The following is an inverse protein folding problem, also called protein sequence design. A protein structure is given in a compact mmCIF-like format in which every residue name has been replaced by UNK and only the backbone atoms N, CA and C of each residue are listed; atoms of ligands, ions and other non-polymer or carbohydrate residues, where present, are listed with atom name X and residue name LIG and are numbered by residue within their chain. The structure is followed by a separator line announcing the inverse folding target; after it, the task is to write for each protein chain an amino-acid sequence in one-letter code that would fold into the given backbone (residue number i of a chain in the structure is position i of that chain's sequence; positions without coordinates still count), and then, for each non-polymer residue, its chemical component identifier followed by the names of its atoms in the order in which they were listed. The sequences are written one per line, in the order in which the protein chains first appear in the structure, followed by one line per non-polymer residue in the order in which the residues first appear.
data_IF_761660753687
#
_entry.id   IF_761660753687
#
_cell.length_a   1.000
_cell.length_b   1.000
_cell.length_c   1.000
_cell.angle_alpha   90.00
_cell.angle_beta   90.00
_cell.angle_gamma   90.00
#
_symmetry.space_group_name_H-M   'P 1'
#
loop_
_entity.id
_entity.type
_entity.pdbx_description
1 polymer ?
#
# COMPACT_ATOMS: atom_id res chain seq x y z
N UNK A 1 -12.71 23.95 -55.14
CA UNK A 1 -11.81 23.14 -54.29
C UNK A 1 -11.53 21.67 -54.38
N UNK A 2 -10.39 20.52 -54.34
CA UNK A 2 -10.53 19.63 -54.73
C UNK A 2 -10.48 18.79 -53.27
N UNK A 3 -11.60 17.66 -53.57
CA UNK A 3 -11.60 16.56 -52.24
C UNK A 3 -10.35 16.14 -51.65
N UNK A 4 -9.14 16.02 -52.34
CA UNK A 4 -7.88 15.39 -52.69
C UNK A 4 -7.22 16.50 -51.47
N UNK A 5 -7.89 17.97 -51.76
CA UNK A 5 -7.43 18.70 -50.94
C UNK A 5 -7.51 19.14 -48.94
N UNK A 6 -8.98 18.88 -49.61
CA UNK A 6 -10.07 18.84 -47.80
C UNK A 6 -9.30 17.23 -47.02
N UNK A 7 -9.10 15.99 -47.99
CA UNK A 7 -8.38 15.08 -47.60
C UNK A 7 -6.94 15.22 -46.75
N UNK A 8 -6.17 15.92 -47.92
CA UNK A 8 -4.73 16.13 -47.14
C UNK A 8 -4.55 17.57 -46.11
N UNK A 9 -5.71 17.97 -46.00
CA UNK A 9 -5.91 18.95 -44.76
C UNK A 9 -6.27 18.20 -43.43
N UNK A 10 -7.44 17.22 -43.72
CA UNK A 10 -7.45 16.58 -42.81
C UNK A 10 -6.62 15.75 -42.06
N UNK A 11 -5.67 15.02 -43.02
CA UNK A 11 -4.52 14.37 -42.76
C UNK A 11 -3.67 15.19 -41.91
N UNK A 12 -3.00 16.10 -42.27
CA UNK A 12 -2.18 17.33 -41.89
C UNK A 12 -2.21 17.56 -40.04
N UNK A 13 -3.89 17.62 -40.19
CA UNK A 13 -4.39 18.51 -39.19
C UNK A 13 -4.38 17.48 -37.39
N UNK A 14 -4.63 15.90 -38.30
CA UNK A 14 -4.80 14.70 -37.34
C UNK A 14 -3.28 14.00 -37.13
N UNK A 15 -2.46 14.19 -38.50
CA UNK A 15 -0.70 14.46 -38.03
C UNK A 15 -0.50 15.04 -37.12
N UNK A 16 -0.97 17.02 -37.14
CA UNK A 16 -0.46 17.56 -36.43
C UNK A 16 -0.94 17.35 -34.75
N UNK A 17 -2.22 16.78 -34.27
CA UNK A 17 -2.36 16.39 -33.09
C UNK A 17 -1.68 15.39 -32.61
N UNK A 18 -1.95 14.27 -33.12
CA UNK A 18 -0.75 12.80 -33.05
C UNK A 18 0.60 13.54 -32.57
N UNK A 19 1.49 14.29 -33.19
CA UNK A 19 2.16 14.72 -32.82
C UNK A 19 2.64 15.11 -31.48
N UNK A 20 1.51 16.23 -31.21
CA UNK A 20 1.18 17.00 -29.95
C UNK A 20 1.17 15.76 -28.90
N UNK A 21 0.55 14.97 -28.62
CA UNK A 21 0.18 14.34 -28.21
C UNK A 21 1.38 13.18 -27.33
N UNK A 22 1.84 13.06 -28.53
CA UNK A 22 2.85 11.87 -28.68
C UNK A 22 4.04 12.68 -27.69
N UNK A 23 4.47 14.20 -28.20
CA UNK A 23 5.35 14.86 -26.99
C UNK A 23 5.12 14.88 -25.99
N UNK A 24 3.70 15.24 -25.61
CA UNK A 24 2.66 14.97 -23.89
C UNK A 24 3.23 13.79 -23.23
N UNK A 25 3.07 12.61 -23.92
CA UNK A 25 3.32 11.61 -23.41
C UNK A 25 4.51 11.29 -23.18
N UNK A 26 5.58 11.39 -24.02
CA UNK A 26 6.83 11.42 -23.77
C UNK A 26 6.93 12.09 -22.33
N UNK A 27 6.96 13.14 -22.39
CA UNK A 27 7.25 14.23 -21.36
C UNK A 27 6.51 13.97 -19.97
N UNK A 28 5.47 13.21 -19.82
CA UNK A 28 4.84 12.77 -19.35
C UNK A 28 5.44 11.52 -18.29
N UNK A 29 6.01 10.50 -19.24
CA UNK A 29 6.40 9.50 -18.85
C UNK A 29 8.12 9.70 -18.40
N UNK A 30 8.60 10.77 -19.02
CA UNK A 30 9.98 11.16 -18.17
C UNK A 30 10.25 11.68 -16.76
N UNK A 31 9.01 12.66 -16.73
CA UNK A 31 9.11 12.83 -15.21
C UNK A 31 8.19 11.65 -14.12
N UNK A 32 7.75 11.34 -14.78
CA UNK A 32 7.14 9.19 -13.90
C UNK A 32 8.16 9.11 -13.17
N UNK A 33 9.10 8.62 -14.23
CA UNK A 33 10.25 7.70 -13.95
C UNK A 33 11.38 8.64 -13.47
N UNK A 34 11.69 10.17 -13.48
CA UNK A 34 12.35 10.78 -12.65
C UNK A 34 11.93 10.66 -11.38
N UNK A 35 10.51 10.75 -10.58
CA UNK A 35 9.85 10.13 -9.74
C UNK A 35 10.02 8.95 -9.17
N UNK A 36 9.75 7.90 -9.96
CA UNK A 36 10.14 6.90 -9.64
C UNK A 36 12.03 6.30 -8.80
N UNK A 37 12.78 6.87 -9.96
CA UNK A 37 14.60 7.27 -10.01
C UNK A 37 14.12 7.90 -8.23
N UNK A 38 13.99 8.64 -7.64
CA UNK A 38 13.90 9.44 -6.44
C UNK A 38 12.86 8.32 -5.30
N UNK A 39 12.04 7.54 -5.63
CA UNK A 39 10.97 7.00 -4.74
C UNK A 39 12.16 5.68 -4.40
N UNK A 40 12.54 5.20 -5.65
CA UNK A 40 13.80 4.29 -5.48
C UNK A 40 14.70 4.42 -4.51
N UNK A 41 15.23 5.43 -4.76
CA UNK A 41 16.68 5.94 -4.31
C UNK A 41 16.17 5.60 -2.96
N UNK A 42 14.91 7.01 -2.25
CA UNK A 42 15.15 6.55 -1.09
C UNK A 42 14.79 5.54 -0.06
N UNK A 43 13.67 4.15 -1.10
CA UNK A 43 13.18 2.97 -0.56
C UNK A 43 14.41 2.21 -0.96
N UNK A 44 15.32 2.14 -1.25
CA UNK A 44 16.81 1.30 -0.85
C UNK A 44 17.37 1.12 0.11
N UNK A 45 17.38 2.82 0.42
CA UNK A 45 18.09 2.82 1.82
C UNK A 45 17.03 2.73 2.88
N UNK A 46 15.72 3.29 3.25
CA UNK A 46 15.34 3.22 4.26
C UNK A 46 15.04 2.09 5.12
N UNK A 47 15.01 0.76 4.17
CA UNK A 47 15.20 -0.91 5.07
C UNK A 47 16.16 -0.83 5.67
N UNK A 48 17.15 -0.51 5.05
CA UNK A 48 18.05 -0.96 5.81
C UNK A 48 18.52 -0.30 6.93
N UNK A 49 18.26 1.56 7.16
CA UNK A 49 18.12 1.78 8.57
C UNK A 49 17.23 1.12 9.57
N UNK A 50 16.20 0.69 9.34
CA UNK A 50 14.96 0.59 9.75
C UNK A 50 15.14 -0.73 10.54
N UNK A 51 15.85 -1.81 10.07
CA UNK A 51 16.02 -3.39 10.11
C UNK A 51 17.12 -2.69 11.10
N UNK A 52 18.29 -2.21 11.24
CA UNK A 52 18.71 -1.87 12.58
C UNK A 52 18.32 -1.24 13.60
N UNK A 53 16.95 -0.38 13.34
CA UNK A 53 16.71 -0.15 14.47
C UNK A 53 14.94 -0.67 15.36
N UNK A 54 14.82 -1.66 14.64
CA UNK A 54 13.53 -2.43 14.49
C UNK A 54 12.77 -1.52 15.33
N UNK A 55 11.95 -0.52 14.63
CA UNK A 55 10.97 0.17 15.48
C UNK A 55 9.47 -0.02 16.22
N UNK A 56 9.43 0.61 16.98
CA UNK A 56 7.62 -0.05 17.40
C UNK A 56 7.00 0.61 16.68
N UNK A 57 5.76 -0.16 16.32
CA UNK A 57 4.52 -0.44 15.45
C UNK A 57 3.86 0.71 16.08
N UNK A 58 2.63 1.36 15.23
CA UNK A 58 1.69 1.95 16.32
C UNK A 58 0.80 0.77 16.58
N UNK A 59 0.05 1.41 17.81
CA UNK A 59 -0.97 0.40 18.55
C UNK A 59 -2.10 -0.27 17.43
N UNK A 60 -1.85 -1.48 17.74
CA UNK A 60 -2.97 -2.69 17.10
C UNK A 60 -4.05 -2.83 17.87
N UNK A 61 -5.20 -3.32 16.79
CA UNK A 61 -6.41 -4.14 17.65
C UNK A 61 -6.96 -4.25 16.31
N UNK A 62 -7.70 -5.85 16.55
CA UNK A 62 -8.73 -6.08 15.52
C UNK A 62 -10.12 -5.65 15.82
N UNK A 63 -10.69 -5.39 17.29
CA UNK A 63 -11.67 -4.61 17.07
C UNK A 63 -11.85 -3.25 17.60
N UNK A 64 -10.70 -2.87 17.73
CA UNK A 64 -10.58 -1.17 18.06
C UNK A 64 -10.48 -1.28 20.04
N UNK A 65 -10.83 -2.60 20.09
CA UNK A 65 -11.12 -2.12 22.02
C UNK A 65 -9.93 -2.85 23.00
N UNK A 66 -9.47 -4.66 22.17
CA UNK A 66 -8.24 -5.50 22.45
C UNK A 66 -7.43 -4.54 21.56
N UNK A 67 -6.18 -3.81 22.74
CA UNK A 67 -4.63 -4.14 21.82
C UNK A 67 -3.78 -4.69 22.30
N UNK A 68 -3.29 -4.95 20.69
CA UNK A 68 -2.35 -5.88 21.25
C UNK A 68 -1.34 -5.84 21.80
N UNK A 69 -0.01 -6.19 22.72
CA UNK A 69 1.01 -6.24 23.24
C UNK A 69 1.62 -5.80 22.51
N UNK A 70 2.69 -4.87 22.95
CA UNK A 70 3.87 -3.74 21.93
C UNK A 70 4.62 -4.97 20.96
N UNK A 71 4.37 -4.50 19.99
CA UNK A 71 5.36 -4.38 18.87
C UNK A 71 6.33 -3.84 18.11
N UNK A 72 6.87 -4.89 17.73
CA UNK A 72 8.13 -4.26 17.00
C UNK A 72 8.07 -4.59 15.15
N UNK A 73 8.44 -3.77 14.45
CA UNK A 73 8.55 -3.71 12.97
C UNK A 73 10.04 -4.81 12.73
N UNK A 74 9.99 -5.59 11.71
CA UNK A 74 11.70 -5.38 11.39
C UNK A 74 11.76 -6.70 9.88
N UNK A 75 12.32 -6.75 9.71
CA UNK A 75 12.34 -7.73 8.16
C UNK A 75 12.35 -6.47 7.06
N UNK A 76 12.27 -5.59 6.86
CA UNK A 76 11.71 -4.82 6.10
C UNK A 76 12.49 -4.78 4.76
N UNK A 77 11.83 -4.76 3.49
CA UNK A 77 12.45 -5.46 2.28
C UNK A 77 12.10 -4.49 1.40
N UNK A 78 13.15 -4.00 0.00
CA UNK A 78 12.63 -3.31 -0.94
C UNK A 78 12.76 -4.15 -1.72
N UNK A 79 11.71 -3.94 -2.71
CA UNK A 79 11.17 -4.17 -4.50
C UNK A 79 10.99 -3.51 -5.50
N UNK A 80 11.48 -3.67 -6.61
CA UNK A 80 11.25 -2.94 -7.53
C UNK A 80 11.15 -3.89 -8.80
N UNK A 81 9.99 -3.38 -9.48
CA UNK A 81 9.72 -4.33 -11.22
C UNK A 81 10.01 -3.31 -12.20
N UNK A 82 10.16 -3.36 -13.07
CA UNK A 82 10.03 -3.16 -14.10
C UNK A 82 9.47 -3.73 -15.40
N UNK A 83 8.56 -2.83 -16.45
CA UNK A 83 8.12 -3.31 -17.39
C UNK A 83 8.37 -2.86 -18.86
N UNK A 84 7.90 -3.18 -19.68
CA UNK A 84 8.38 -2.51 -21.51
C UNK A 84 7.09 -1.70 -21.55
N UNK A 85 6.84 -0.32 -21.91
CA UNK A 85 5.61 0.55 -22.39
C UNK A 85 6.65 1.50 -23.22
N UNK A 86 6.07 1.60 -24.69
CA UNK A 86 6.29 1.79 -25.93
C UNK A 86 7.64 1.76 -26.09
N UNK A 87 8.32 0.29 -26.23
CA UNK A 87 9.67 0.33 -26.42
C UNK A 87 10.71 1.29 -25.56
N UNK A 88 10.25 1.41 -24.27
CA UNK A 88 11.08 1.83 -23.13
C UNK A 88 10.82 1.26 -21.98
N UNK A 89 11.74 0.78 -20.99
CA UNK A 89 11.83 0.48 -19.80
C UNK A 89 11.46 0.96 -19.21
N UNK A 90 10.41 0.67 -18.05
CA UNK A 90 9.69 1.72 -17.33
C UNK A 90 9.20 0.99 -15.94
N UNK A 91 9.65 1.63 -14.78
CA UNK A 91 8.90 0.89 -13.32
C UNK A 91 7.63 0.70 -13.56
N UNK A 92 7.39 -0.53 -13.30
CA UNK A 92 5.94 -1.67 -13.31
C UNK A 92 5.44 -1.07 -11.50
N UNK A 93 6.46 -1.02 -10.67
CA UNK A 93 5.45 -0.60 -9.45
C UNK A 93 7.00 -0.62 -8.38
N UNK A 94 7.07 -0.34 -7.01
CA UNK A 94 8.28 -0.01 -6.22
C UNK A 94 7.57 -0.23 -4.88
N UNK A 95 7.89 -1.79 -4.13
CA UNK A 95 7.04 -2.03 -2.95
C UNK A 95 8.25 -2.46 -1.50
N UNK A 96 7.79 -1.42 -0.83
CA UNK A 96 8.43 -1.91 0.58
C UNK A 96 7.48 -3.18 1.57
N UNK A 97 8.00 -3.74 2.07
CA UNK A 97 7.68 -4.78 2.66
C UNK A 97 8.17 -5.14 4.01
N UNK A 98 7.18 -5.44 5.43
CA UNK A 98 7.97 -6.00 6.46
C UNK A 98 6.94 -6.72 7.20
N UNK A 99 7.17 -7.35 8.78
CA UNK A 99 6.62 -7.78 9.77
C UNK A 99 6.57 -7.13 10.97
N UNK A 100 5.35 -7.32 11.30
CA UNK A 100 5.07 -7.46 12.73
C UNK A 100 4.50 -8.03 13.66
N UNK A 101 5.71 -8.24 14.90
CA UNK A 101 6.03 -9.32 15.76
C UNK A 101 6.23 -8.45 16.97
N UNK A 102 5.53 -9.70 18.24
CA UNK A 102 5.65 -8.92 19.56
C UNK A 102 7.10 -8.47 19.76
N UNK A 103 7.57 -7.24 20.70
CA UNK A 103 8.71 -7.02 20.72
C UNK A 103 9.45 -8.00 21.76
N UNK A 104 8.60 -8.64 22.74
CA UNK A 104 8.95 -9.81 23.82
C UNK A 104 8.04 -11.45 23.24
N UNK A 105 9.06 -12.47 22.72
CA UNK A 105 8.27 -13.69 22.92
C UNK A 105 7.08 -13.98 23.51
N UNK A 106 5.72 -13.47 23.15
CA UNK A 106 4.22 -14.38 23.78
C UNK A 106 4.62 -15.80 23.31
N UNK A 107 3.77 -16.63 24.66
CA UNK A 107 3.40 -18.02 23.57
C UNK A 107 1.63 -18.27 23.68
N UNK A 108 1.26 -17.15 24.06
CA UNK A 108 -0.55 -17.01 23.96
C UNK A 108 -1.26 -16.46 22.68
N UNK A 109 -1.79 -17.21 22.60
CA UNK A 109 -2.97 -16.36 21.19
C UNK A 109 -3.77 -15.48 21.36
N UNK A 110 -4.12 -14.54 20.73
CA UNK A 110 -4.93 -13.44 21.00
C UNK A 110 -6.38 -13.94 20.84
N UNK A 111 -7.42 -13.52 21.56
CA UNK A 111 -8.34 -13.86 21.60
C UNK A 111 -9.85 -12.67 21.11
N UNK A 112 -10.25 -12.66 19.91
CA UNK A 112 -11.60 -11.69 20.03
C UNK A 112 -13.00 -12.21 19.94
N UNK A 113 -13.89 -11.99 20.59
CA UNK A 113 -15.49 -12.55 20.35
C UNK A 113 -15.79 -10.99 19.54
N UNK A 114 -17.36 -11.75 18.68
CA UNK A 114 -17.74 -11.01 17.97
C UNK A 114 -19.60 -11.30 18.12
N UNK A 115 -20.13 -10.79 18.35
CA UNK A 115 -21.23 -11.34 18.56
C UNK A 115 -22.77 -10.73 17.15
N UNK A 116 -21.92 -9.48 16.81
CA UNK A 116 -22.96 -8.76 15.77
C UNK A 116 -22.27 -8.29 14.22
N UNK A 117 -22.91 -8.21 13.53
CA UNK A 117 -22.35 -8.11 11.90
C UNK A 117 -20.74 -6.66 11.74
N UNK A 118 -21.12 -5.46 12.11
CA UNK A 118 -20.56 -4.86 12.11
C UNK A 118 -19.36 -4.90 12.48
N UNK A 119 -19.20 -5.75 13.58
CA UNK A 119 -17.90 -5.49 14.22
C UNK A 119 -17.36 -6.88 13.80
N UNK A 120 -17.85 -8.10 12.76
CA UNK A 120 -17.62 -9.43 12.58
C UNK A 120 -17.06 -8.33 11.30
N UNK A 121 -17.29 -7.69 10.72
CA UNK A 121 -16.80 -7.04 9.32
C UNK A 121 -15.44 -6.43 9.57
N UNK A 122 -15.08 -5.71 10.60
CA UNK A 122 -14.22 -4.99 10.75
C UNK A 122 -13.04 -5.78 11.16
N UNK A 123 -13.65 -6.95 12.15
CA UNK A 123 -12.66 -8.29 12.90
C UNK A 123 -12.01 -8.47 11.59
N UNK A 124 -12.53 -9.12 10.38
CA UNK A 124 -12.55 -10.15 9.38
C UNK A 124 -11.44 -8.90 8.18
N UNK A 125 -12.17 -7.93 8.13
CA UNK A 125 -11.33 -7.13 7.52
C UNK A 125 -9.93 -6.89 8.18
N UNK A 126 -9.90 -6.68 9.37
CA UNK A 126 -8.86 -6.47 9.78
C UNK A 126 -7.49 -7.35 9.60
N UNK A 127 -8.03 -8.87 9.92
CA UNK A 127 -7.39 -9.85 10.43
C UNK A 127 -6.81 -9.97 8.62
N UNK A 128 -7.94 -9.95 7.58
CA UNK A 128 -7.11 -9.87 6.19
C UNK A 128 -6.20 -8.81 5.46
N UNK A 129 -6.41 -7.85 6.05
CA UNK A 129 -5.44 -6.82 5.70
C UNK A 129 -3.67 -6.77 6.37
N UNK A 130 -3.68 -7.16 7.64
CA UNK A 130 -2.44 -7.97 8.22
C UNK A 130 -2.17 -8.88 8.60
N UNK A 131 -2.57 -10.24 7.07
CA UNK A 131 -2.71 -11.05 7.30
C UNK A 131 -1.89 -11.82 7.91
N UNK A 132 -3.05 -11.96 8.97
CA UNK A 132 -3.02 -12.25 10.50
C UNK A 132 -3.46 -13.91 10.24
N UNK A 133 -2.48 -15.04 10.95
CA UNK A 133 -2.54 -16.11 11.06
C UNK A 133 -3.32 -16.22 12.20
N UNK A 134 -4.86 -17.07 12.18
CA UNK A 134 -6.08 -16.86 12.63
C UNK A 134 -6.92 -18.11 12.20
N UNK A 135 -7.47 -18.93 13.62
CA UNK A 135 -8.58 -20.05 13.45
C UNK A 135 -9.98 -19.07 13.82
N UNK A 136 -11.36 -19.58 13.20
CA UNK A 136 -12.62 -19.03 13.41
C UNK A 136 -13.09 -20.23 14.25
N UNK A 137 -13.97 -19.51 15.50
CA UNK A 137 -14.46 -20.77 16.03
C UNK A 137 -15.95 -20.74 16.06
N UNK A 138 -17.02 -21.09 15.71
CA UNK A 138 -18.35 -20.65 15.80
C UNK A 138 -18.87 -21.67 17.37
N UNK A 139 -19.48 -20.72 18.00
CA UNK A 139 -20.08 -21.14 19.39
C UNK A 139 -21.49 -21.00 19.03
N UNK A 140 -22.37 -21.88 19.01
CA UNK A 140 -23.47 -22.06 18.83
C UNK A 140 -24.39 -22.97 20.00
N UNK A 141 -25.55 -22.42 20.23
CA UNK A 141 -26.36 -22.72 21.57
C UNK A 141 -26.72 -24.58 21.28
N UNK A 142 -26.24 -24.66 22.63
CA UNK A 142 -26.54 -26.64 22.41
C UNK A 142 -27.83 -27.24 21.71
N UNK A 143 -29.02 -27.00 22.31
CA UNK A 143 -30.31 -27.20 22.06
C UNK A 143 -30.62 -26.56 20.85
N UNK A 144 -30.60 -25.29 20.56
CA UNK A 144 -31.31 -25.01 18.92
C UNK A 144 -29.95 -24.43 17.92
N UNK A 145 -29.03 -24.68 18.24
CA UNK A 145 -28.05 -24.85 17.33
C UNK A 145 -27.71 -23.33 16.36
N UNK A 146 -28.47 -22.46 16.75
CA UNK A 146 -28.45 -21.10 16.71
C UNK A 146 -26.80 -20.62 16.74
N UNK A 147 -26.44 -19.48 16.19
CA UNK A 147 -24.74 -19.24 16.31
C UNK A 147 -25.29 -18.13 17.42
N UNK A 148 -24.58 -18.15 18.16
CA UNK A 148 -24.43 -17.06 19.17
C UNK A 148 -23.53 -16.19 19.35
N UNK A 149 -21.81 -16.85 18.95
CA UNK A 149 -20.87 -15.99 18.97
C UNK A 149 -19.65 -16.69 17.82
N UNK A 150 -19.23 -15.69 16.90
CA UNK A 150 -17.85 -16.18 16.79
C UNK A 150 -16.85 -15.10 17.48
N UNK A 151 -15.91 -16.72 17.29
CA UNK A 151 -14.11 -16.09 18.19
C UNK A 151 -13.37 -16.69 17.09
N UNK A 152 -12.47 -15.59 17.01
CA UNK A 152 -11.10 -15.61 16.44
C UNK A 152 -10.00 -15.82 17.19
N UNK A 153 -9.09 -16.59 17.50
CA UNK A 153 -8.10 -17.42 18.01
C UNK A 153 -7.13 -17.00 17.07
N UNK A 154 -6.00 -15.96 17.79
CA UNK A 154 -4.92 -15.30 16.28
C UNK A 154 -3.48 -14.90 17.26
N UNK A 155 -2.49 -15.12 16.16
CA UNK A 155 -1.48 -14.78 16.35
C UNK A 155 -1.14 -13.48 16.56
N UNK A 156 -0.15 -13.22 17.45
CA UNK A 156 0.35 -11.88 17.36
C UNK A 156 1.54 -11.49 16.04
N UNK A 157 1.11 -11.83 14.82
CA UNK A 157 2.00 -11.20 13.72
C UNK A 157 0.93 -11.00 12.37
N UNK A 158 1.45 -9.95 12.42
CA UNK A 158 0.99 -9.56 10.96
C UNK A 158 2.08 -9.05 9.84
N UNK A 159 1.56 -8.27 8.87
CA UNK A 159 2.70 -8.26 7.42
C UNK A 159 1.83 -6.84 7.04
N UNK A 160 2.96 -5.93 7.36
CA UNK A 160 2.78 -4.63 6.49
C UNK A 160 3.57 -3.81 5.33
N UNK A 161 2.87 -3.39 4.14
CA UNK A 161 3.59 -2.79 3.13
C UNK A 161 3.35 -1.44 2.61
N UNK A 162 3.99 -0.68 1.68
CA UNK A 162 3.77 0.48 1.06
C UNK A 162 3.84 -0.17 -0.30
N UNK A 163 3.04 -0.06 -1.97
CA UNK A 163 3.27 -0.21 -2.80
C UNK A 163 2.99 1.18 -3.93
N UNK A 164 3.95 1.82 -4.30
CA UNK A 164 3.82 2.68 -5.51
C UNK A 164 3.60 2.05 -6.61
N UNK A 165 2.82 2.18 -7.70
CA UNK A 165 2.19 1.84 -9.10
C UNK A 165 2.05 3.10 -10.01
N UNK A 166 3.31 3.49 -10.83
CA UNK A 166 3.08 5.11 -11.89
C UNK A 166 2.23 4.15 -12.32
N UNK A 167 1.44 5.34 -12.82
CA UNK A 167 0.58 5.98 -13.78
C UNK A 167 1.32 6.50 -15.09
N UNK A 168 2.15 6.47 -16.00
CA UNK A 168 2.97 7.07 -17.12
C UNK A 168 2.12 8.25 -17.90
N UNK A 169 0.71 7.74 -18.26
CA UNK A 169 -0.16 8.70 -19.06
C UNK A 169 -0.39 9.58 -17.87
N UNK A 170 -0.51 9.42 -17.07
CA UNK A 170 -1.21 10.41 -15.76
C UNK A 170 -0.19 11.64 -15.36
N UNK A 171 0.92 10.67 -15.21
CA UNK A 171 1.72 11.27 -14.47
C UNK A 171 1.67 11.29 -12.40
N UNK A 172 1.45 10.04 -12.14
CA UNK A 172 0.48 10.22 -10.75
C UNK A 172 1.30 8.89 -10.62
N UNK A 173 1.11 8.46 -8.98
CA UNK A 173 1.03 7.20 -8.11
C UNK A 173 0.20 6.81 -7.59
N UNK A 174 -0.36 5.59 -8.00
CA UNK A 174 -1.85 4.57 -6.77
C UNK A 174 -0.48 4.61 -5.71
N UNK A 175 -1.14 5.00 -4.73
CA UNK A 175 -0.28 4.52 -3.31
C UNK A 175 -1.17 3.85 -2.32
N UNK A 176 -0.42 2.08 -2.42
CA UNK A 176 -1.13 1.22 -1.31
C UNK A 176 -0.36 1.15 0.09
N UNK A 177 -0.94 1.24 0.99
CA UNK A 177 -0.74 1.41 2.50
C UNK A 177 -1.44 0.30 3.11
N UNK A 178 -0.76 -0.59 3.49
CA UNK A 178 -1.70 -2.31 4.26
C UNK A 178 -0.50 -2.32 5.85
N UNK A 179 -1.27 -2.57 6.45
CA UNK A 179 -0.63 -2.91 7.69
C UNK A 179 -0.15 -1.20 8.39
N UNK A 180 -0.09 -0.73 7.54
CA UNK A 180 0.89 1.19 8.45
C UNK A 180 -0.33 1.91 8.94
N UNK A 181 0.00 1.85 10.33
CA UNK A 181 -0.35 3.11 11.39
C UNK A 181 -1.71 2.05 11.69
N UNK A 182 -2.13 1.17 11.63
CA UNK A 182 -3.23 0.18 11.86
C UNK A 182 -3.64 -1.15 11.20
N UNK A 183 -4.22 -2.26 11.30
CA UNK A 183 -3.93 -3.16 10.45
C UNK A 183 -5.16 -2.92 9.62
N UNK A 184 -5.02 -1.99 8.55
CA UNK A 184 -6.05 -1.49 7.33
C UNK A 184 -5.38 -1.72 5.91
N UNK A 185 -6.14 -1.41 5.25
CA UNK A 185 -5.61 -0.72 3.98
C UNK A 185 -6.00 0.34 3.19
N UNK A 186 -5.39 1.39 2.87
CA UNK A 186 -5.32 2.25 2.61
C UNK A 186 -4.94 2.70 1.01
N UNK A 187 -5.78 3.85 0.28
CA UNK A 187 -5.25 3.65 -0.72
C UNK A 187 -5.27 5.31 -1.33
N UNK A 188 -4.25 5.74 -1.88
CA UNK A 188 -4.15 7.44 -1.98
C UNK A 188 -3.45 7.67 -3.36
N UNK A 189 -3.90 8.63 -3.96
CA UNK A 189 -3.26 9.31 -5.30
C UNK A 189 -2.38 10.64 -5.29
N UNK A 190 -1.08 10.22 -5.66
CA UNK A 190 0.24 11.39 -5.84
C UNK A 190 0.12 11.85 -7.24
N UNK A 191 0.32 12.98 -7.59
CA UNK A 191 1.21 13.95 -8.29
C UNK A 191 2.37 13.45 -8.26
N UNK A 192 3.05 13.39 -9.30
CA UNK A 192 4.54 12.75 -9.49
C UNK A 192 5.34 14.16 -9.01
N UNK A 193 4.69 15.19 -8.95
CA UNK A 193 5.43 16.49 -8.43
C UNK A 193 5.25 16.74 -7.08
N UNK A 194 4.38 16.05 -6.35
CA UNK A 194 4.39 16.10 -5.33
C UNK A 194 4.90 15.17 -4.11
N UNK A 195 5.79 14.12 -5.23
CA UNK A 195 6.32 12.79 -4.36
C UNK A 195 7.99 13.20 -4.32
N UNK A 196 8.46 14.09 -3.16
CA UNK A 196 9.63 14.06 -3.09
C UNK A 196 10.10 13.89 -2.09
N UNK A 197 11.08 14.20 -1.57
CA UNK A 197 11.96 13.62 -0.61
C UNK A 197 11.35 14.39 0.86
N UNK A 198 10.85 15.06 0.93
CA UNK A 198 9.98 15.09 2.17
C UNK A 198 8.51 14.76 2.25
N UNK A 199 8.03 14.31 1.04
CA UNK A 199 7.11 13.36 0.89
C UNK A 199 7.30 12.28 1.61
N UNK A 200 8.59 11.52 1.09
CA UNK A 200 8.59 10.74 1.61
C UNK A 200 9.02 10.47 2.98
N UNK A 201 10.05 11.28 4.03
CA UNK A 201 10.12 11.77 4.90
C UNK A 201 9.07 11.64 5.95
N UNK A 202 7.64 12.03 5.42
CA UNK A 202 6.16 11.90 6.03
C UNK A 202 5.67 10.49 6.04
N UNK A 203 6.24 9.62 4.88
CA UNK A 203 5.70 8.38 4.92
C UNK A 203 6.75 7.46 6.05
N UNK A 204 8.05 7.72 5.51
CA UNK A 204 8.98 7.29 6.88
C UNK A 204 8.51 7.37 8.03
N UNK A 205 7.93 8.48 8.48
CA UNK A 205 7.31 9.05 10.27
C UNK A 205 5.86 7.86 10.49
N UNK A 206 5.13 8.16 9.02
CA UNK A 206 3.89 6.97 9.20
C UNK A 206 4.14 5.61 9.83
N UNK A 207 5.56 4.83 8.94
CA UNK A 207 5.82 3.81 8.72
C UNK A 207 5.95 3.83 10.61
N UNK A 208 7.17 4.56 11.02
CA UNK A 208 7.30 4.05 12.58
C UNK A 208 6.09 4.72 13.51
N UNK A 209 5.00 4.99 12.85
CA UNK A 209 4.44 5.12 13.65
C UNK A 209 3.86 6.92 14.29
N UNK A 210 4.61 7.71 13.49
CA UNK A 210 4.71 9.15 13.88
C UNK A 210 3.52 9.54 13.36
N UNK A 211 3.03 11.15 13.85
CA UNK A 211 2.65 12.31 13.24
C UNK A 211 3.15 12.08 12.08
N UNK A 212 2.29 12.05 11.04
CA UNK A 212 2.60 12.27 9.42
C UNK A 212 1.38 12.69 8.70
N UNK A 213 1.61 13.18 7.71
CA UNK A 213 0.77 14.41 6.30
C UNK A 213 0.81 13.57 5.27
N UNK A 214 1.29 12.11 5.75
CA UNK A 214 1.94 11.46 4.36
C UNK A 214 -0.27 11.41 3.87
N UNK A 215 -1.01 11.03 4.35
CA UNK A 215 -2.29 10.67 3.85
C UNK A 215 -3.18 12.11 4.54
#
# INVERSE_FOLDING_TARGET
MSFLNQLKQQAQTLQNQQGAHQQQSDAQLERTEAACKVVWQYLMELPRQLNVIEPASAALSLDGKTPWPDMKQHDFRFDARKKTLRDKEVFDYLAIGWYLSPRQPLKEKGRVSVNFPPDLERVERRLQAGQVPHDRLEFRHPDTHRLQRIVFEHGYAARASVVFTPDHDAGSFKVRLVGVGGLETMNTLYPVVQLNTAALDELAKLIVGEHSRFI
#
